data_IF_541321973996
#
_entry.id   IF_541321973996
#
_cell.length_a   1.000
_cell.length_b   1.000
_cell.length_c   1.000
_cell.angle_alpha   90.00
_cell.angle_beta   90.00
_cell.angle_gamma   90.00
#
_symmetry.space_group_name_H-M   'P 1'
#
loop_
_entity.id
_entity.type
_entity.pdbx_description
1 polymer ?
#
# COMPACT_ATOMS: atom_id res chain seq x y z
N UNK A 1 21.18 -54.68 -3.03
CA UNK A 1 20.64 -54.43 -1.66
C UNK A 1 20.84 -53.08 -1.68
N UNK A 2 20.20 -52.07 -2.17
CA UNK A 2 19.90 -50.60 -2.13
C UNK A 2 19.53 -50.23 -1.02
N UNK A 3 20.15 -49.44 -0.56
CA UNK A 3 20.20 -48.49 0.92
C UNK A 3 19.77 -47.40 0.56
N UNK A 4 17.98 -47.12 0.46
CA UNK A 4 17.70 -45.67 0.19
C UNK A 4 17.88 -44.88 1.29
N UNK A 5 18.40 -43.46 1.12
CA UNK A 5 18.85 -42.75 2.12
C UNK A 5 17.81 -41.81 2.44
N UNK A 6 16.92 -41.38 3.67
CA UNK A 6 15.94 -40.62 4.07
C UNK A 6 15.84 -39.27 3.54
N UNK A 7 14.57 -39.47 3.48
CA UNK A 7 14.32 -37.86 2.82
C UNK A 7 14.81 -36.45 3.76
N UNK A 8 15.42 -35.75 3.39
CA UNK A 8 15.48 -34.60 4.22
C UNK A 8 13.93 -33.57 4.25
N UNK A 9 13.85 -33.88 5.52
CA UNK A 9 12.54 -33.17 6.14
C UNK A 9 12.78 -31.72 6.27
N UNK A 10 12.19 -30.76 4.71
CA UNK A 10 12.08 -29.85 4.83
C UNK A 10 11.27 -28.77 5.64
N UNK A 11 11.97 -28.61 6.65
CA UNK A 11 10.92 -27.57 8.14
C UNK A 11 10.91 -26.08 7.21
N UNK A 12 9.61 -26.23 7.50
CA UNK A 12 8.85 -24.89 6.72
C UNK A 12 8.79 -23.49 7.85
N UNK A 13 9.67 -23.74 8.64
CA UNK A 13 9.70 -22.59 9.61
C UNK A 13 11.01 -21.90 9.67
N UNK A 14 11.39 -21.47 8.87
CA UNK A 14 12.81 -20.27 8.37
C UNK A 14 12.10 -19.48 7.34
N UNK A 15 11.15 -18.82 7.64
CA UNK A 15 11.09 -17.28 7.00
C UNK A 15 10.89 -16.21 7.89
N UNK A 16 11.07 -16.16 9.32
CA UNK A 16 11.46 -15.00 9.74
C UNK A 16 12.81 -14.22 9.50
N UNK A 17 12.96 -13.74 8.00
CA UNK A 17 13.96 -12.90 7.65
C UNK A 17 12.91 -11.57 7.83
N UNK A 18 12.71 -10.66 8.50
CA UNK A 18 13.23 -9.21 8.41
C UNK A 18 12.36 -8.61 7.79
N UNK A 19 10.90 -8.75 7.66
CA UNK A 19 10.30 -7.62 7.26
C UNK A 19 10.20 -6.59 7.98
N UNK A 20 11.04 -5.78 7.93
CA UNK A 20 11.21 -4.08 7.74
C UNK A 20 9.96 -3.77 7.03
N UNK A 21 8.90 -3.13 8.31
CA UNK A 21 7.51 -3.32 7.88
C UNK A 21 7.57 -2.40 6.82
N UNK A 22 7.50 -2.43 5.75
CA UNK A 22 7.40 -1.83 4.59
C UNK A 22 5.92 -0.93 5.24
N UNK A 23 6.65 0.51 4.96
CA UNK A 23 6.37 1.38 5.19
C UNK A 23 4.53 1.57 5.17
N UNK A 24 3.95 1.55 6.18
CA UNK A 24 2.45 1.72 6.05
C UNK A 24 2.00 2.90 5.57
N UNK A 25 1.72 2.96 4.58
CA UNK A 25 1.62 4.05 3.16
C UNK A 25 1.24 5.49 4.55
N UNK A 26 1.64 6.61 4.56
CA UNK A 26 1.14 7.69 5.15
C UNK A 26 0.51 8.66 4.71
N UNK A 27 0.16 9.61 5.81
CA UNK A 27 -0.79 10.47 5.23
C UNK A 27 -0.29 11.18 4.15
N UNK A 28 0.90 11.75 4.17
CA UNK A 28 1.88 12.79 3.05
C UNK A 28 2.25 11.52 1.87
N UNK A 29 2.57 10.58 1.66
CA UNK A 29 2.62 9.40 0.79
C UNK A 29 1.11 9.65 0.11
N UNK A 30 -0.17 9.37 0.89
CA UNK A 30 -1.36 9.54 0.46
C UNK A 30 -1.59 10.79 -0.49
N UNK A 31 -1.44 11.53 -0.17
CA UNK A 31 -1.30 13.60 -0.39
C UNK A 31 -0.71 13.03 -1.48
N UNK A 32 1.05 12.87 -1.92
CA UNK A 32 1.67 12.85 -2.64
C UNK A 32 1.23 11.97 -3.90
N UNK A 33 0.68 10.69 -3.80
CA UNK A 33 -0.04 9.70 -4.68
C UNK A 33 -1.26 10.66 -5.61
N UNK A 34 -2.08 11.20 -5.04
CA UNK A 34 -3.32 11.50 -4.77
C UNK A 34 -2.55 12.90 -5.99
N UNK A 35 -1.90 13.61 -5.72
CA UNK A 35 -1.58 14.82 -6.72
C UNK A 35 -0.45 14.13 -8.18
N UNK A 36 -0.09 13.55 -8.05
CA UNK A 36 1.09 12.76 -8.98
C UNK A 36 -0.44 12.40 -9.54
N UNK A 37 -1.20 10.84 -9.64
CA UNK A 37 -2.52 10.77 -10.45
C UNK A 37 -3.19 11.76 -10.80
N UNK A 38 -3.40 12.89 -10.33
CA UNK A 38 -4.08 13.90 -10.65
C UNK A 38 -3.27 14.22 -11.87
N UNK A 39 -2.13 14.89 -11.38
CA UNK A 39 -1.25 15.39 -12.77
C UNK A 39 -1.32 14.49 -14.09
N UNK A 40 -0.59 12.99 -13.83
CA UNK A 40 -1.19 12.23 -14.87
C UNK A 40 -2.51 12.28 -15.97
N UNK A 41 -3.42 12.30 -14.80
CA UNK A 41 -4.94 12.30 -15.76
C UNK A 41 -5.05 13.67 -16.86
N UNK A 42 -4.34 14.78 -16.26
CA UNK A 42 -4.21 15.81 -17.36
C UNK A 42 -3.21 15.86 -18.52
N UNK A 43 -2.59 14.80 -18.30
CA UNK A 43 -1.14 14.38 -19.49
C UNK A 43 -2.15 14.77 -20.92
N UNK A 44 -1.31 15.30 -22.14
CA UNK A 44 -1.68 15.27 -23.10
C UNK A 44 -1.41 13.41 -23.73
N UNK A 45 -2.76 12.99 -24.30
CA UNK A 45 -1.94 11.61 -25.21
C UNK A 45 -2.69 10.58 -24.64
N UNK A 46 -3.39 10.63 -23.09
CA UNK A 46 -3.98 9.47 -22.59
C UNK A 46 -5.57 9.46 -23.22
N UNK A 47 -5.85 8.14 -22.73
CA UNK A 47 -7.70 8.12 -23.19
C UNK A 47 -8.36 8.43 -22.22
N UNK A 48 -9.34 8.79 -22.55
CA UNK A 48 -10.42 9.56 -21.71
C UNK A 48 -10.86 8.51 -20.57
N UNK A 49 -10.99 7.34 -21.02
CA UNK A 49 -10.61 5.95 -19.73
C UNK A 49 -9.73 6.12 -19.00
N UNK A 50 -8.68 6.01 -19.17
CA UNK A 50 -7.49 5.80 -18.76
C UNK A 50 -7.51 7.71 -18.03
N UNK A 51 -8.03 8.42 -18.11
CA UNK A 51 -7.77 10.14 -17.28
C UNK A 51 -9.15 9.81 -16.41
N UNK A 52 -10.18 8.82 -16.24
CA UNK A 52 -11.03 8.46 -15.64
C UNK A 52 -10.62 8.02 -14.40
N UNK A 53 -9.56 6.55 -14.54
CA UNK A 53 -8.98 5.92 -13.78
C UNK A 53 -8.07 6.71 -12.86
N UNK A 54 -7.29 7.32 -13.53
CA UNK A 54 -6.21 8.17 -13.21
C UNK A 54 -6.82 8.95 -11.95
N UNK A 55 -7.76 9.85 -12.27
CA UNK A 55 -8.93 10.43 -11.50
C UNK A 55 -9.55 9.92 -10.05
N UNK A 56 -9.98 8.77 -10.20
CA UNK A 56 -10.62 8.22 -9.36
C UNK A 56 -9.43 7.35 -8.13
N UNK A 57 -8.46 7.39 -8.75
CA UNK A 57 -6.85 7.09 -8.10
C UNK A 57 -6.74 8.43 -7.18
N UNK A 58 -6.55 9.11 -7.96
CA UNK A 58 -6.65 10.35 -6.87
C UNK A 58 -7.68 10.64 -5.44
N UNK A 59 -8.78 10.78 -6.15
CA UNK A 59 -9.79 10.78 -5.23
C UNK A 59 -9.71 9.96 -4.04
N UNK A 60 -9.23 9.05 -4.18
CA UNK A 60 -9.36 7.57 -3.19
C UNK A 60 -7.74 7.64 -2.15
N UNK A 61 -6.83 8.65 -2.82
CA UNK A 61 -5.60 8.36 -2.04
C UNK A 61 -6.15 9.64 -0.96
N UNK A 62 -6.80 10.52 -1.55
CA UNK A 62 -7.19 12.10 -0.93
C UNK A 62 -8.23 11.41 0.49
N UNK A 63 -9.31 10.64 -0.41
CA UNK A 63 -9.89 9.81 0.48
C UNK A 63 -9.34 9.65 1.86
N UNK A 64 -8.55 8.47 1.21
CA UNK A 64 -7.81 7.62 2.88
C UNK A 64 -7.07 8.58 3.71
N UNK A 65 -6.46 9.89 2.91
CA UNK A 65 -5.41 10.41 3.79
C UNK A 65 -6.29 11.44 4.68
N UNK A 66 -7.18 11.68 4.89
CA UNK A 66 -9.00 12.10 5.01
C UNK A 66 -9.30 10.90 6.72
N UNK A 67 -9.49 9.94 5.90
CA UNK A 67 -9.91 8.48 7.16
C UNK A 67 -8.70 8.45 8.37
N UNK A 68 -7.24 8.47 7.53
CA UNK A 68 -6.37 8.79 8.61
C UNK A 68 -6.03 9.67 9.74
N UNK A 69 -6.43 10.96 8.76
CA UNK A 69 -6.51 11.82 9.79
C UNK A 69 -7.80 11.63 10.60
N UNK A 70 -8.79 11.46 10.61
CA UNK A 70 -9.54 11.46 11.32
C UNK A 70 -9.18 10.38 12.55
N UNK A 71 -9.01 9.14 11.93
CA UNK A 71 -8.14 7.81 12.84
C UNK A 71 -7.56 8.64 13.77
N UNK A 72 -6.32 9.35 13.60
CA UNK A 72 -5.30 10.11 14.42
C UNK A 72 -6.35 11.23 15.03
N UNK A 73 -7.03 11.34 15.17
CA UNK A 73 -7.82 12.84 15.61
C UNK A 73 -8.68 11.38 16.40
N UNK A 74 -9.24 10.61 16.54
CA UNK A 74 -10.03 9.78 17.54
C UNK A 74 -8.75 8.86 18.32
N UNK A 75 -7.51 8.65 18.32
CA UNK A 75 -6.79 7.78 18.98
C UNK A 75 -6.49 9.23 19.93
N UNK A 76 -6.41 10.42 19.25
CA UNK A 76 -6.03 11.47 20.65
C UNK A 76 -7.07 11.94 21.74
N UNK A 77 -8.44 11.51 21.25
CA UNK A 77 -9.53 11.87 21.99
C UNK A 77 -9.49 10.83 23.05
N UNK A 78 -9.28 9.60 22.31
CA UNK A 78 -9.62 8.26 23.42
C UNK A 78 -8.20 8.43 24.73
N UNK A 79 -7.53 9.27 24.20
CA UNK A 79 -6.13 9.29 25.58
C UNK A 79 -6.30 10.29 26.35
N UNK A 80 -7.40 11.21 26.74
CA UNK A 80 -8.05 12.01 27.46
C UNK A 80 -9.37 11.67 28.46
#
# INVERSE_FOLDING_TARGET
>A
MVEGKPAGKVDPTSRAGNRKAEPLINMAECREHANHYKRLSGASGISKDRAAVLKNLARSFVGLAGQMDRLASLARNEQR
#
